data_IF_718470451499
#
_entry.id   IF_718470451499
#
_cell.length_a   1.000
_cell.length_b   1.000
_cell.length_c   1.000
_cell.angle_alpha   90.00
_cell.angle_beta   90.00
_cell.angle_gamma   90.00
#
_symmetry.space_group_name_H-M   'P 1'
#
loop_
_entity.id
_entity.type
_entity.pdbx_description
1 polymer ?
#
# COMPACT_ATOMS: atom_id res chain seq x y z
N UNK A 1 35.02 -1.38 -1.52
CA UNK A 1 34.48 -1.72 -2.63
C UNK A 1 33.07 -2.45 -2.03
N UNK A 2 32.19 -2.46 -2.68
CA UNK A 2 30.71 -3.19 -2.37
C UNK A 2 31.33 -4.60 -2.61
N UNK A 3 30.89 -5.65 -1.40
CA UNK A 3 31.46 -6.82 -1.86
C UNK A 3 30.48 -7.90 -2.98
N UNK A 4 31.12 -8.96 -3.53
CA UNK A 4 30.20 -10.10 -4.10
C UNK A 4 28.68 -9.85 -4.17
N UNK A 5 28.17 -9.53 -3.14
CA UNK A 5 26.82 -9.35 -2.68
C UNK A 5 26.22 -8.59 -3.21
N UNK A 6 26.99 -7.07 -3.64
CA UNK A 6 26.91 -5.97 -4.23
C UNK A 6 26.78 -5.52 -5.50
N UNK A 7 27.02 -6.99 -6.47
CA UNK A 7 26.98 -6.76 -8.11
C UNK A 7 25.83 -8.21 -8.60
N UNK A 8 25.69 -8.44 -7.59
CA UNK A 8 24.28 -9.16 -7.66
C UNK A 8 23.20 -9.88 -7.08
N UNK A 9 23.09 -8.73 -5.51
CA UNK A 9 22.01 -8.99 -4.90
C UNK A 9 20.86 -7.37 -5.31
N UNK A 10 20.29 -7.89 -4.91
CA UNK A 10 18.98 -6.90 -5.27
C UNK A 10 18.88 -6.11 -4.04
N UNK A 11 18.04 -5.04 -4.27
CA UNK A 11 18.06 -3.87 -3.39
C UNK A 11 16.62 -4.41 -3.34
N UNK A 12 16.16 -4.48 -1.77
CA UNK A 12 14.99 -4.59 -0.86
C UNK A 12 13.59 -3.82 -1.05
N UNK A 13 14.20 -2.34 -1.72
CA UNK A 13 13.37 -1.75 -1.96
C UNK A 13 12.22 -1.88 -2.72
N UNK A 14 12.01 -2.15 -4.07
CA UNK A 14 11.00 -2.81 -4.60
C UNK A 14 10.70 -3.70 -5.05
N UNK A 15 9.26 -3.73 -4.72
CA UNK A 15 8.69 -5.31 -4.36
C UNK A 15 8.69 -5.72 -5.81
N UNK A 16 8.56 -6.92 -6.42
CA UNK A 16 8.71 -8.06 -7.13
C UNK A 16 7.59 -9.15 -7.36
N UNK A 17 8.10 -10.18 -8.12
CA UNK A 17 7.33 -10.96 -8.75
C UNK A 17 7.15 -12.18 -7.33
N UNK A 18 8.14 -12.14 -6.52
CA UNK A 18 7.94 -12.60 -5.15
C UNK A 18 7.77 -12.44 -3.91
N UNK A 19 7.37 -11.21 -4.22
CA UNK A 19 6.85 -9.82 -3.12
C UNK A 19 8.05 -9.22 -2.97
N UNK A 20 8.90 -9.28 -1.33
CA UNK A 20 9.45 -8.01 -1.44
C UNK A 20 9.40 -7.00 -0.31
N UNK A 21 9.23 -5.76 -0.24
CA UNK A 21 8.85 -4.31 -0.16
C UNK A 21 7.56 -4.12 -1.23
N UNK A 22 6.31 -4.67 -0.24
CA UNK A 22 5.15 -5.22 -1.01
C UNK A 22 4.51 -4.09 -0.17
N UNK A 23 4.58 -3.41 1.15
CA UNK A 23 3.66 -2.44 1.33
C UNK A 23 2.37 -2.37 1.81
N UNK A 24 1.48 -3.81 1.88
CA UNK A 24 0.52 -4.04 1.73
C UNK A 24 -0.36 -4.04 2.98
N UNK A 25 -0.67 -3.11 3.72
CA UNK A 25 -1.58 -2.94 5.06
C UNK A 25 -2.17 -4.63 5.78
N UNK A 26 -3.03 -4.80 4.87
CA UNK A 26 -4.01 -6.12 4.55
C UNK A 26 -3.02 -6.98 5.09
N UNK A 27 -1.37 -7.12 4.98
CA UNK A 27 -1.03 -8.67 5.08
C UNK A 27 -0.67 -8.86 6.30
N UNK A 28 -1.30 -8.15 7.45
CA UNK A 28 -1.38 -8.89 9.12
C UNK A 28 -1.25 -10.11 9.31
N UNK A 29 -1.54 -10.08 10.80
CA UNK A 29 -1.92 -11.41 11.40
C UNK A 29 -3.17 -12.32 10.77
N UNK A 30 -3.52 -13.37 10.35
CA UNK A 30 -4.78 -14.33 9.97
C UNK A 30 -4.52 -14.21 8.35
N UNK A 31 -4.08 -13.76 7.84
CA UNK A 31 -3.21 -13.06 6.67
C UNK A 31 -2.75 -15.02 5.90
N UNK A 32 -2.84 -15.94 5.01
CA UNK A 32 -2.45 -16.61 4.16
C UNK A 32 -1.92 -15.71 2.71
N UNK A 33 -0.92 -16.09 2.80
CA UNK A 33 0.08 -15.42 1.46
C UNK A 33 0.58 -16.53 0.76
N UNK A 34 0.40 -16.29 -0.42
CA UNK A 34 0.90 -16.84 -1.46
C UNK A 34 1.76 -17.01 -2.46
N UNK A 35 3.27 -17.37 -2.08
CA UNK A 35 4.20 -16.92 -3.18
C UNK A 35 4.56 -18.30 -4.28
N UNK A 36 4.82 -18.10 -5.40
CA UNK A 36 5.66 -18.49 -6.22
C UNK A 36 7.06 -19.11 -5.61
N UNK A 37 7.31 -20.07 -6.22
CA UNK A 37 8.50 -20.40 -5.69
C UNK A 37 9.09 -20.50 -6.87
N UNK A 38 10.53 -19.67 -6.82
CA UNK A 38 11.44 -19.31 -8.29
C UNK A 38 12.66 -20.46 -7.56
N UNK A 39 13.12 -20.55 -6.39
CA UNK A 39 14.70 -20.88 -6.32
C UNK A 39 14.59 -22.20 -5.21
N UNK A 40 15.57 -23.34 -5.87
CA UNK A 40 15.51 -24.03 -4.52
C UNK A 40 15.55 -23.85 -3.02
N UNK A 41 14.79 -24.36 -2.05
CA UNK A 41 14.21 -24.01 -0.68
C UNK A 41 13.35 -22.59 -0.53
N UNK A 42 13.01 -21.91 -1.63
CA UNK A 42 12.37 -20.52 -1.43
C UNK A 42 12.92 -19.89 -0.60
N UNK A 43 13.78 -19.71 0.12
CA UNK A 43 14.13 -19.15 0.97
C UNK A 43 14.04 -17.70 1.37
N UNK A 44 12.80 -18.09 2.00
CA UNK A 44 11.99 -17.31 2.85
C UNK A 44 12.29 -16.07 3.81
N UNK A 45 12.47 -14.78 3.64
CA UNK A 45 12.52 -13.48 4.23
C UNK A 45 11.49 -12.98 4.77
N UNK A 46 11.43 -11.94 6.21
CA UNK A 46 10.45 -11.06 6.21
C UNK A 46 11.30 -10.08 7.14
N UNK A 47 10.65 -8.78 7.08
CA UNK A 47 11.16 -7.73 7.77
C UNK A 47 10.20 -6.31 7.49
N UNK A 48 10.57 -5.20 8.07
CA UNK A 48 9.98 -3.91 7.70
C UNK A 48 8.66 -3.78 8.13
N UNK A 49 8.43 -4.19 9.55
CA UNK A 49 6.52 -4.04 10.40
C UNK A 49 6.20 -3.06 10.53
N UNK A 50 5.57 -3.09 10.14
CA UNK A 50 4.34 -1.70 10.62
C UNK A 50 3.44 -1.81 11.54
N UNK A 51 3.39 -0.73 12.20
CA UNK A 51 2.18 -0.92 13.03
C UNK A 51 0.79 -0.21 12.50
N UNK A 52 0.78 0.59 11.59
CA UNK A 52 0.33 1.51 11.14
C UNK A 52 0.47 2.00 9.61
N UNK A 53 -0.22 2.04 8.13
CA UNK A 53 -0.20 2.19 7.34
C UNK A 53 -1.62 2.65 6.43
N UNK A 54 -1.19 3.76 5.43
CA UNK A 54 -2.49 3.67 4.61
C UNK A 54 -2.13 3.01 3.36
N UNK A 55 -2.96 2.70 2.57
CA UNK A 55 -3.14 2.99 1.25
C UNK A 55 -2.49 3.76 0.59
N UNK A 56 -0.87 3.82 0.89
CA UNK A 56 -0.25 4.36 -0.23
C UNK A 56 0.86 5.17 0.17
N UNK A 57 1.42 4.64 1.57
CA UNK A 57 2.87 4.92 1.71
C UNK A 57 3.11 6.60 2.18
N UNK A 58 2.43 7.46 2.17
CA UNK A 58 3.00 8.61 0.80
C UNK A 58 3.99 9.31 1.54
N UNK A 59 4.11 9.66 2.77
CA UNK A 59 5.87 10.10 2.94
C UNK A 59 6.95 9.19 2.84
N UNK A 60 6.53 7.94 2.49
CA UNK A 60 7.94 6.52 1.91
C UNK A 60 8.00 5.69 3.32
N UNK A 61 7.27 5.81 4.41
CA UNK A 61 7.08 5.02 5.19
C UNK A 61 6.09 5.01 6.30
N UNK A 62 5.57 4.08 6.77
CA UNK A 62 4.44 3.50 7.79
C UNK A 62 5.07 4.17 9.05
N UNK A 63 4.31 3.84 10.24
CA UNK A 63 4.59 3.43 11.67
C UNK A 63 5.67 1.90 11.65
N UNK A 64 6.74 2.69 11.80
CA UNK A 64 7.88 1.16 11.39
C UNK A 64 8.00 0.91 12.94
N UNK A 65 8.33 -0.40 13.08
CA UNK A 65 8.65 -1.18 14.41
C UNK A 65 9.06 -2.70 14.08
N UNK A 66 9.89 -2.67 15.51
CA UNK A 66 10.39 -4.08 15.38
C UNK A 66 9.09 -4.97 15.77
N UNK A 67 9.13 -6.05 15.12
CA UNK A 67 8.05 -7.36 15.68
C UNK A 67 8.58 -8.55 15.69
N UNK A 68 7.80 -9.79 16.03
CA UNK A 68 7.99 -11.09 16.00
C UNK A 68 6.96 -11.66 14.96
N UNK A 69 7.11 -12.43 14.31
CA UNK A 69 6.61 -13.30 13.12
C UNK A 69 6.50 -14.49 13.71
N UNK A 70 5.29 -15.14 13.61
CA UNK A 70 4.66 -16.95 13.68
C UNK A 70 4.29 -16.96 12.20
N UNK A 71 4.71 -17.84 11.63
CA UNK A 71 3.92 -18.42 10.32
C UNK A 71 4.34 -19.57 10.53
N UNK A 72 3.63 -20.26 9.51
CA UNK A 72 3.48 -21.50 9.05
C UNK A 72 3.69 -21.62 7.78
N UNK A 73 4.73 -22.54 7.03
CA UNK A 73 4.89 -22.93 5.80
C UNK A 73 3.61 -24.12 4.96
N UNK A 74 3.40 -24.05 4.08
CA UNK A 74 3.03 -25.23 3.20
C UNK A 74 2.93 -25.22 1.85
N UNK A 75 3.71 -26.25 1.32
CA UNK A 75 4.50 -26.39 -0.42
C UNK A 75 3.41 -26.79 -0.65
N UNK A 76 2.65 -26.31 -2.11
CA UNK A 76 2.19 -26.77 -3.09
C UNK A 76 2.74 -27.37 -4.30
N UNK A 77 3.00 -28.11 -4.44
CA UNK A 77 4.16 -28.48 -5.34
C UNK A 77 3.03 -28.32 -7.35
N UNK A 78 3.99 -27.39 -7.71
CA UNK A 78 3.53 -27.65 -9.60
C UNK A 78 2.43 -26.80 -9.60
N UNK A 79 1.68 -26.32 -8.33
CA UNK A 79 0.61 -25.34 -8.60
C UNK A 79 0.38 -23.83 -9.44
N UNK A 80 1.75 -23.09 -8.71
CA UNK A 80 1.97 -21.86 -9.72
C UNK A 80 1.84 -22.34 -10.89
N UNK A 81 3.01 -23.26 -11.65
CA UNK A 81 2.85 -23.50 -12.76
C UNK A 81 1.53 -23.49 -13.84
N UNK A 82 0.61 -24.80 -12.97
CA UNK A 82 -0.49 -25.19 -13.46
C UNK A 82 -1.39 -23.65 -13.85
N UNK A 83 -1.62 -22.57 -12.54
CA UNK A 83 -2.46 -21.99 -12.83
C UNK A 83 -2.22 -20.45 -13.04
N UNK A 84 -0.84 -20.68 -13.87
CA UNK A 84 0.22 -19.60 -14.41
C UNK A 84 -0.17 -18.19 -13.98
N UNK A 85 0.50 -18.67 -11.71
CA UNK A 85 0.51 -17.71 -11.09
C UNK A 85 2.01 -17.22 -11.30
N UNK A 86 2.05 -15.92 -11.18
CA UNK A 86 3.44 -15.10 -11.48
C UNK A 86 3.49 -14.08 -10.09
N UNK A 87 2.43 -13.52 -9.60
CA UNK A 87 3.01 -13.09 -8.47
C UNK A 87 2.41 -13.31 -7.04
N UNK A 88 2.63 -12.34 -5.67
CA UNK A 88 1.65 -13.10 -4.78
C UNK A 88 0.49 -12.79 -4.96
N UNK A 89 -0.51 -13.88 -4.25
CA UNK A 89 -1.65 -13.48 -3.56
C UNK A 89 -1.92 -13.53 -2.39
N UNK A 90 -3.22 -12.99 -1.47
CA UNK A 90 -3.36 -12.75 -0.33
C UNK A 90 -4.74 -13.14 0.03
N UNK A 91 -5.16 -13.84 0.98
CA UNK A 91 -6.57 -14.28 1.37
C UNK A 91 -6.52 -14.26 2.91
N UNK A 92 -7.78 -13.72 3.45
CA UNK A 92 -8.06 -14.17 4.85
C UNK A 92 -9.80 -14.07 4.64
N UNK A 93 -10.27 -14.62 5.76
CA UNK A 93 -11.90 -14.52 5.85
C UNK A 93 -12.57 -13.41 6.78
N UNK A 94 -11.82 -12.87 7.31
CA UNK A 94 -11.98 -11.95 8.16
C UNK A 94 -11.66 -10.21 8.42
N UNK A 95 -11.80 -9.54 8.63
CA UNK A 95 -10.72 -8.43 9.07
C UNK A 95 -9.68 -7.94 9.47
N UNK A 96 -8.78 -7.38 8.87
CA UNK A 96 -7.26 -7.31 9.09
C UNK A 96 -7.20 -6.34 10.28
N UNK A 97 -7.96 -5.42 10.82
CA UNK A 97 -7.59 -4.93 11.99
C UNK A 97 -9.42 -5.45 12.41
N UNK A 98 -9.75 -4.68 14.01
CA UNK A 98 -11.47 -4.53 14.28
C UNK A 98 -12.09 -4.06 13.00
N UNK A 99 -12.94 -3.64 13.19
CA UNK A 99 -14.35 -3.75 11.78
C UNK A 99 -14.05 -2.21 11.58
N UNK A 100 -14.31 -1.46 12.40
CA UNK A 100 -14.32 -0.07 12.45
C UNK A 100 -13.08 0.75 11.70
N UNK A 101 -11.92 -0.04 11.81
CA UNK A 101 -10.62 0.63 11.07
C UNK A 101 -10.37 -0.04 9.88
N UNK A 102 -11.19 -1.33 9.39
CA UNK A 102 -11.18 -2.18 8.53
C UNK A 102 -12.23 -1.40 6.70
N UNK A 103 -13.03 -1.06 7.76
CA UNK A 103 -13.81 -0.31 6.56
C UNK A 103 -14.50 1.04 6.89
N UNK A 104 -14.16 2.24 7.21
CA UNK A 104 -14.49 3.19 8.01
C UNK A 104 -15.93 3.72 7.92
N UNK A 105 -16.49 3.54 9.29
CA UNK A 105 -18.31 3.84 9.19
C UNK A 105 -18.28 4.74 8.85
N UNK A 106 -17.12 6.13 9.01
CA UNK A 106 -17.02 7.64 8.75
C UNK A 106 -15.87 8.12 7.90
N UNK A 107 -15.88 8.36 6.66
CA UNK A 107 -14.77 8.82 6.10
C UNK A 107 -15.55 10.50 5.76
N UNK A 108 -14.09 11.19 5.29
CA UNK A 108 -14.13 12.17 4.36
C UNK A 108 -13.28 11.87 3.53
N UNK A 109 -13.47 12.34 2.12
CA UNK A 109 -12.64 11.71 0.86
C UNK A 109 -12.75 13.21 0.30
N UNK A 110 -11.46 12.80 -0.47
CA UNK A 110 -10.91 13.87 -1.90
C UNK A 110 -10.81 13.02 -3.18
N UNK A 111 -10.68 13.66 -4.17
CA UNK A 111 -10.56 12.80 -5.27
C UNK A 111 -9.86 13.73 -5.88
N UNK A 112 -8.77 13.06 -6.74
CA UNK A 112 -7.87 13.77 -7.84
C UNK A 112 -8.11 12.84 -9.69
N UNK A 113 -8.16 13.95 -10.38
CA UNK A 113 -7.91 13.24 -11.67
C UNK A 113 -6.46 13.63 -12.02
N UNK A 114 -6.80 13.10 -13.29
CA UNK A 114 -5.24 12.47 -13.73
C UNK A 114 -4.90 14.03 -14.59
N UNK A 115 -4.99 15.04 -14.03
CA UNK A 115 -4.76 16.68 -14.81
C UNK A 115 -3.83 17.22 -13.50
N UNK A 116 -2.86 18.20 -14.52
CA UNK A 116 -1.69 18.67 -14.10
C UNK A 116 -2.32 19.64 -13.18
N UNK A 117 -1.53 20.64 -12.64
CA UNK A 117 -1.74 21.92 -11.78
C UNK A 117 -1.95 23.12 -12.72
N UNK A 118 -1.28 22.98 -14.35
CA UNK A 118 -1.59 23.55 -14.89
C UNK A 118 -3.26 23.21 -15.80
N UNK A 119 -3.59 22.35 -15.27
CA UNK A 119 -5.24 22.17 -16.22
C UNK A 119 -5.12 21.38 -17.55
N UNK A 120 -3.85 20.87 -17.85
CA UNK A 120 -3.94 20.19 -18.82
C UNK A 120 -4.22 18.26 -18.44
N UNK A 121 -4.57 17.69 -19.30
CA UNK A 121 -4.80 16.58 -18.63
C UNK A 121 -4.11 15.49 -19.37
N UNK A 122 -3.66 14.41 -18.08
CA UNK A 122 -2.28 13.35 -18.49
C UNK A 122 -2.98 12.13 -18.83
N UNK A 123 -3.14 11.89 -20.09
CA UNK A 123 -3.74 10.38 -20.25
C UNK A 123 -3.45 9.12 -19.61
N UNK A 124 -4.79 8.51 -18.89
CA UNK A 124 -3.97 7.37 -18.12
C UNK A 124 -3.02 6.99 -17.13
N UNK A 125 -2.52 8.41 -16.52
CA UNK A 125 -2.21 8.54 -15.15
C UNK A 125 -2.86 8.42 -14.20
N UNK A 126 -2.59 7.43 -13.51
CA UNK A 126 -2.93 6.59 -11.95
C UNK A 126 -2.31 7.57 -11.28
N UNK A 127 -1.05 7.87 -11.27
CA UNK A 127 -0.20 8.27 -10.43
C UNK A 127 -0.59 10.12 -10.33
N UNK A 128 -0.64 10.84 -11.08
CA UNK A 128 -0.66 11.86 -10.99
C UNK A 128 -2.65 12.22 -10.21
N UNK A 129 -3.63 10.96 -10.85
CA UNK A 129 -4.51 11.03 -10.24
C UNK A 129 -4.16 10.68 -8.34
N UNK A 130 -3.75 9.92 -8.18
CA UNK A 130 -3.54 9.22 -6.82
C UNK A 130 -2.33 10.88 -6.07
N UNK A 131 -1.75 11.51 -6.23
CA UNK A 131 -1.09 12.78 -5.99
C UNK A 131 -1.96 13.66 -6.22
N UNK A 132 -3.24 14.20 -6.80
CA UNK A 132 -4.26 15.03 -6.59
C UNK A 132 -4.87 15.38 -5.49
N UNK A 133 -5.12 13.91 -5.08
CA UNK A 133 -6.37 13.45 -4.46
C UNK A 133 -5.31 13.33 -2.86
N UNK A 134 -4.21 13.09 -2.81
CA UNK A 134 -3.56 13.14 -1.13
C UNK A 134 -3.41 14.37 -1.16
N UNK A 135 -2.74 15.39 -2.50
CA UNK A 135 -2.88 16.92 -2.16
C UNK A 135 -3.94 17.57 -1.85
N UNK A 136 -5.08 17.28 -2.08
CA UNK A 136 -6.36 17.99 -1.73
C UNK A 136 -6.60 17.32 -0.44
N UNK A 137 -6.58 16.12 0.11
CA UNK A 137 -6.48 15.79 1.78
C UNK A 137 -5.22 16.54 2.56
N UNK A 138 -4.31 16.39 2.01
CA UNK A 138 -3.25 17.70 3.12
C UNK A 138 -3.81 18.72 3.32
N UNK A 139 -4.71 19.07 2.16
CA UNK A 139 -5.12 20.90 1.73
C UNK A 139 -6.39 21.14 2.97
N UNK A 140 -7.22 20.20 2.99
CA UNK A 140 -8.39 19.92 4.11
C UNK A 140 -7.53 19.77 5.55
N UNK A 141 -6.78 18.79 5.60
CA UNK A 141 -6.03 18.73 7.00
C UNK A 141 -5.57 19.65 7.41
N UNK A 142 -5.17 21.04 6.65
CA UNK A 142 -4.82 22.12 7.13
C UNK A 142 -5.31 23.07 7.08
N UNK A 143 -6.64 22.92 6.37
CA UNK A 143 -7.85 23.70 7.28
C UNK A 143 -8.73 22.96 8.29
N UNK A 144 -8.25 21.99 9.19
CA UNK A 144 -8.26 21.18 9.87
C UNK A 144 -7.68 21.75 11.36
N UNK A 145 -6.29 22.88 10.87
CA UNK A 145 -5.32 22.78 11.48
C UNK A 145 -4.14 22.14 11.78
N UNK A 146 -3.89 21.07 11.06
CA UNK A 146 -2.93 20.52 10.91
C UNK A 146 -1.52 21.24 9.92
N UNK A 147 -0.43 21.26 10.52
CA UNK A 147 0.59 21.89 9.68
C UNK A 147 1.02 20.62 8.47
N UNK A 148 1.43 21.09 7.37
CA UNK A 148 1.32 20.15 6.30
C UNK A 148 2.40 19.35 6.35
N UNK A 149 3.42 19.22 7.00
CA UNK A 149 4.09 17.70 7.10
C UNK A 149 3.51 16.74 8.26
N UNK A 150 2.58 17.66 9.15
CA UNK A 150 1.74 16.65 10.35
C UNK A 150 0.64 15.84 8.92
N UNK A 151 -0.05 16.73 8.20
CA UNK A 151 -1.35 16.45 6.70
C UNK A 151 -0.20 15.16 6.71
N UNK A 152 0.96 15.55 6.14
CA UNK A 152 1.52 14.85 5.40
C UNK A 152 1.71 13.05 5.42
N UNK A 153 2.34 13.18 7.03
CA UNK A 153 2.20 12.14 7.77
C UNK A 153 0.94 11.29 8.54
N UNK A 154 0.11 11.95 8.06
CA UNK A 154 -1.57 11.51 8.51
C UNK A 154 -1.45 10.70 7.29
N UNK A 155 -1.49 11.67 6.31
CA UNK A 155 -2.13 10.98 5.19
C UNK A 155 -1.04 9.67 5.16
N UNK A 156 -0.15 9.35 5.42
CA UNK A 156 1.02 8.03 5.07
C UNK A 156 0.53 6.77 5.81
N UNK A 157 -0.27 7.32 6.89
CA UNK A 157 -0.39 5.99 8.05
C UNK A 157 -1.40 5.75 8.26
N UNK A 158 -2.98 6.91 7.75
CA UNK A 158 -4.11 6.34 7.54
C UNK A 158 -4.91 6.87 6.85
N UNK A 159 -4.47 7.65 5.62
CA UNK A 159 -5.15 7.81 4.39
C UNK A 159 -5.02 6.39 3.65
N UNK A 160 -6.34 5.91 2.93
CA UNK A 160 -6.25 5.22 1.92
C UNK A 160 -6.40 5.25 0.33
N UNK A 161 -5.54 5.27 -0.37
CA UNK A 161 -6.09 5.84 -1.82
C UNK A 161 -6.88 4.75 -1.97
N UNK A 162 -7.84 4.75 -2.83
CA UNK A 162 -8.51 3.89 -3.51
C UNK A 162 -9.02 4.36 -5.54
N UNK A 163 -8.45 3.46 -5.98
CA UNK A 163 -8.71 3.59 -7.88
C UNK A 163 -10.44 3.64 -7.61
N UNK A 164 -10.58 4.36 -7.97
CA UNK A 164 -12.07 4.70 -8.23
C UNK A 164 -12.51 4.21 -9.48
N UNK A 165 -11.76 5.14 -10.28
CA UNK A 165 -12.24 4.73 -11.63
C UNK A 165 -10.47 4.43 -12.77
N UNK A 166 -10.16 3.62 -14.01
CA UNK A 166 -9.57 3.53 -14.48
C UNK A 166 -9.82 3.26 -16.15
N UNK A 167 -11.37 3.45 -16.60
CA UNK A 167 -11.89 3.28 -17.48
C UNK A 167 -12.25 4.40 -18.51
N UNK A 168 -12.11 5.38 -17.84
CA UNK A 168 -13.16 6.75 -18.67
C UNK A 168 -11.94 7.60 -19.13
N UNK A 169 -11.30 7.27 -20.13
CA UNK A 169 -10.37 7.66 -20.94
C UNK A 169 -10.82 9.46 -21.13
N UNK A 170 -9.71 10.42 -21.37
CA UNK A 170 -8.59 10.36 -21.03
C UNK A 170 -8.29 10.57 -19.74
N UNK A 171 -9.17 10.39 -18.35
CA UNK A 171 -8.55 10.71 -17.22
C UNK A 171 -8.94 9.76 -16.28
N UNK A 172 -8.60 9.19 -15.49
CA UNK A 172 -8.49 8.50 -14.23
C UNK A 172 -8.62 8.87 -13.39
N UNK A 173 -9.44 8.36 -12.48
CA UNK A 173 -9.79 9.04 -10.52
C UNK A 173 -9.60 7.72 -9.92
N UNK A 174 -8.67 8.99 -8.60
CA UNK A 174 -8.27 8.21 -7.32
C UNK A 174 -8.96 8.89 -6.37
N UNK A 175 -9.06 8.52 -5.67
CA UNK A 175 -10.07 8.81 -4.10
C UNK A 175 -9.20 8.72 -2.98
N UNK A 176 -9.03 9.54 -2.04
CA UNK A 176 -8.35 9.34 -0.71
C UNK A 176 -9.35 9.37 0.23
N UNK A 177 -9.22 8.50 1.17
CA UNK A 177 -10.46 8.14 2.42
C UNK A 177 -9.61 8.07 3.67
N UNK A 178 -10.51 9.51 3.93
CA UNK A 178 -9.35 9.70 5.74
C UNK A 178 -10.73 9.05 6.46
N UNK A 179 -10.36 8.08 7.51
CA UNK A 179 -11.36 7.42 8.44
C UNK A 179 -11.12 9.04 9.24
N UNK A 180 -12.84 9.03 9.74
CA UNK A 180 -13.04 9.97 10.86
C UNK A 180 -13.05 9.70 12.41
N UNK A 181 -13.17 8.67 12.86
CA UNK A 181 -13.31 8.16 13.77
C UNK A 181 -11.53 7.37 14.52
N UNK A 182 -10.87 8.39 13.40
CA UNK A 182 -9.20 8.28 14.25
C UNK A 182 -8.71 9.76 15.01
N UNK A 183 -9.77 10.79 14.82
CA UNK A 183 -9.91 12.38 15.68
C UNK A 183 -10.66 11.84 17.00
N UNK A 184 -9.85 12.78 18.09
CA UNK A 184 -11.32 13.02 18.79
C UNK A 184 -11.56 14.42 18.90
N UNK A 185 -12.71 14.36 18.67
CA UNK A 185 -13.52 15.75 18.31
C UNK A 185 -14.86 15.57 17.85
#
# INVERSE_FOLDING_TARGET
>A
MPGSAGATGLRTIPPREQAGNVDIKQLGAGTRLYLPVDTPGALFSAGDAHFAQGDCEACGTAIEMNATLRVRFTVHPGEAAAKGIRGPRFARSDYWVAAPFAAPRRFYATTGMSVSRDGEVVAEDATLAARNALLEMIDHLGERGWGAQQAYAICSVAVDLKVSQLVDVPSFLVSAFLPEDIFTG
#
